data_IF_893834470982
#
_entry.id   IF_893834470982
#
_cell.length_a   1.000
_cell.length_b   1.000
_cell.length_c   1.000
_cell.angle_alpha   90.00
_cell.angle_beta   90.00
_cell.angle_gamma   90.00
#
_symmetry.space_group_name_H-M   'P 1'
#
loop_
_entity.id
_entity.type
_entity.pdbx_description
1 polymer ?
#
# COMPACT_ATOMS: atom_id res chain seq x y z
N UNK A 1 11.16 -2.59 27.13
CA UNK A 1 11.31 -2.82 25.48
C UNK A 1 10.49 -2.32 24.52
N UNK A 2 10.61 -1.38 24.21
CA UNK A 2 9.81 -0.33 22.86
C UNK A 2 10.27 -1.35 21.36
N UNK A 3 9.15 -1.96 21.33
CA UNK A 3 9.87 -2.76 19.57
C UNK A 3 9.12 -1.33 19.09
N UNK A 4 9.80 -0.56 18.30
CA UNK A 4 9.23 0.17 17.20
C UNK A 4 9.27 -0.57 15.99
N UNK A 5 8.26 -0.31 15.77
CA UNK A 5 7.49 -1.21 14.11
C UNK A 5 8.17 0.80 13.45
N UNK A 6 8.19 0.60 12.41
CA UNK A 6 8.12 1.32 11.38
C UNK A 6 6.62 1.20 10.64
N UNK A 7 5.87 2.18 11.54
CA UNK A 7 4.53 2.78 11.15
C UNK A 7 4.74 3.46 10.40
N UNK A 8 4.74 3.62 8.73
CA UNK A 8 4.16 5.12 8.36
C UNK A 8 2.57 4.82 8.25
N UNK A 9 2.08 6.11 8.94
CA UNK A 9 1.01 6.46 8.91
C UNK A 9 0.26 7.59 8.00
N UNK A 10 -1.39 6.88 7.67
CA UNK A 10 -1.55 8.61 6.37
C UNK A 10 -3.07 8.95 7.32
N UNK A 11 -3.39 9.77 7.22
CA UNK A 11 -4.67 10.35 7.99
C UNK A 11 -5.22 10.82 6.37
N UNK A 12 -6.38 10.21 5.85
CA UNK A 12 -6.67 10.64 4.29
C UNK A 12 -7.67 11.22 5.01
N UNK A 13 -8.32 12.78 4.53
CA UNK A 13 -9.43 13.64 5.17
C UNK A 13 -9.91 13.70 3.15
N UNK A 14 -11.33 13.64 3.37
CA UNK A 14 -11.91 13.32 2.22
C UNK A 14 -13.24 13.00 1.82
N UNK A 15 -14.07 13.00 0.71
CA UNK A 15 -15.59 12.44 0.78
C UNK A 15 -15.57 11.41 -0.13
N UNK A 16 -16.12 10.46 0.63
CA UNK A 16 -16.53 9.37 -0.37
C UNK A 16 -17.90 9.37 -1.16
N UNK A 17 -17.51 8.50 -2.07
CA UNK A 17 -18.54 8.10 -3.27
C UNK A 17 -19.25 7.02 -3.54
N UNK A 18 -20.04 6.64 -3.65
CA UNK A 18 -19.97 5.36 -4.14
C UNK A 18 -20.22 5.41 -5.65
N UNK A 19 -19.90 3.94 -5.86
CA UNK A 19 -19.55 3.86 -7.79
C UNK A 19 -20.78 3.36 -8.42
N UNK A 20 -21.98 3.35 -8.85
CA UNK A 20 -23.30 3.00 -9.07
C UNK A 20 -22.44 2.22 -10.66
N UNK A 21 -23.40 1.19 -10.86
CA UNK A 21 -23.41 0.29 -12.18
C UNK A 21 -24.87 0.47 -12.24
N UNK A 22 -25.04 0.81 -13.20
CA UNK A 22 -26.91 1.30 -13.26
C UNK A 22 -26.92 -0.22 -15.24
N UNK A 23 -26.82 -1.01 -14.54
CA UNK A 23 -27.68 -1.96 -15.25
C UNK A 23 -28.20 -3.10 -14.91
N UNK A 24 -28.89 -3.18 -14.09
CA UNK A 24 -29.41 -4.03 -12.98
C UNK A 24 -30.68 -5.25 -14.41
N UNK A 25 -31.44 -4.94 -15.33
CA UNK A 25 -31.56 -5.28 -16.20
C UNK A 25 -31.83 -7.30 -16.81
N UNK A 26 -30.08 -7.08 -17.13
CA UNK A 26 -29.96 -9.05 -17.08
C UNK A 26 -28.85 -9.11 -16.67
N UNK A 27 -29.46 -9.89 -15.23
CA UNK A 27 -28.49 -10.99 -14.65
C UNK A 27 -27.40 -11.97 -15.63
N UNK A 28 -27.45 -11.95 -16.49
CA UNK A 28 -26.96 -12.97 -17.54
C UNK A 28 -25.95 -12.67 -18.67
N UNK A 29 -25.82 -10.74 -18.89
CA UNK A 29 -24.82 -10.42 -20.13
C UNK A 29 -23.60 -10.29 -19.25
N UNK A 30 -22.43 -10.14 -20.56
CA UNK A 30 -21.26 -10.50 -20.28
C UNK A 30 -20.85 -8.92 -20.35
N UNK A 31 -19.70 -8.47 -19.18
CA UNK A 31 -18.99 -7.23 -19.69
C UNK A 31 -18.46 -7.54 -20.92
N UNK A 32 -18.37 -6.08 -21.81
CA UNK A 32 -17.59 -6.27 -22.64
C UNK A 32 -16.63 -4.86 -22.36
N UNK A 33 -15.72 -4.40 -23.74
CA UNK A 33 -14.58 -3.42 -23.46
C UNK A 33 -15.58 -2.63 -23.70
N UNK A 34 -16.94 -1.96 -23.99
CA UNK A 34 -17.50 -1.18 -24.31
C UNK A 34 -17.90 -0.53 -22.93
N UNK A 35 -17.94 -1.43 -21.87
CA UNK A 35 -18.83 -1.18 -20.32
C UNK A 35 -17.47 -0.36 -19.58
N UNK A 36 -16.08 -0.92 -20.00
CA UNK A 36 -15.13 -0.16 -19.55
C UNK A 36 -15.18 1.26 -19.20
N UNK A 37 -16.39 1.95 -20.34
CA UNK A 37 -16.86 3.59 -20.19
C UNK A 37 -17.67 3.50 -18.79
N UNK A 38 -18.02 2.98 -18.24
CA UNK A 38 -18.95 2.85 -17.05
C UNK A 38 -17.45 3.23 -15.77
N UNK A 39 -17.23 4.20 -15.24
CA UNK A 39 -16.58 4.87 -13.74
C UNK A 39 -16.57 3.51 -12.64
N UNK A 40 -17.04 2.54 -12.60
CA UNK A 40 -17.41 1.84 -11.50
C UNK A 40 -16.34 0.11 -12.28
N UNK A 41 -16.65 -0.34 -13.47
CA UNK A 41 -15.61 -1.51 -14.40
C UNK A 41 -14.50 -0.42 -14.53
N UNK A 42 -14.15 0.97 -14.62
CA UNK A 42 -12.74 1.40 -15.28
C UNK A 42 -11.80 1.19 -13.62
N UNK A 43 -12.56 1.74 -12.22
CA UNK A 43 -12.15 1.56 -10.65
C UNK A 43 -11.70 0.04 -10.58
N UNK A 44 -12.68 -1.10 -10.86
CA UNK A 44 -12.13 -2.04 -10.82
C UNK A 44 -11.17 -2.61 -11.32
N UNK A 45 -11.18 -2.16 -12.54
CA UNK A 45 -9.67 -2.99 -13.83
C UNK A 45 -8.78 -1.64 -12.96
N UNK A 46 -9.02 -0.41 -12.49
CA UNK A 46 -7.25 -0.01 -11.85
C UNK A 46 -6.95 -0.23 -10.59
N UNK A 47 -7.75 -0.95 -9.96
CA UNK A 47 -7.74 -1.56 -8.24
C UNK A 47 -6.53 -2.75 -8.80
N UNK A 48 -7.07 -4.05 -9.49
CA UNK A 48 -6.84 -5.27 -9.68
C UNK A 48 -5.40 -4.86 -10.66
N UNK A 49 -5.04 -4.34 -11.69
CA UNK A 49 -4.24 -3.80 -12.21
C UNK A 49 -2.77 -2.85 -10.97
N UNK A 50 -3.36 -2.55 -10.45
CA UNK A 50 -2.67 -1.38 -9.60
C UNK A 50 -1.89 -2.67 -7.89
N UNK A 51 -2.99 -3.78 -8.20
CA UNK A 51 -2.35 -4.81 -7.34
C UNK A 51 -1.59 -5.92 -7.73
N UNK A 52 -1.92 -6.30 -8.98
CA UNK A 52 -1.85 -7.38 -9.67
C UNK A 52 -1.43 -6.84 -11.08
N UNK A 53 -0.57 -6.25 -11.87
CA UNK A 53 -0.36 -6.18 -13.09
C UNK A 53 -0.88 -7.02 -14.11
N UNK A 54 -1.44 -6.75 -15.10
CA UNK A 54 -2.12 -7.43 -16.06
C UNK A 54 -2.72 -8.84 -15.75
N UNK A 55 -3.09 -8.76 -14.37
CA UNK A 55 -4.29 -9.96 -14.10
C UNK A 55 -5.53 -9.35 -14.65
N UNK A 56 -5.74 -8.29 -14.67
CA UNK A 56 -7.27 -7.83 -15.24
C UNK A 56 -7.64 -8.65 -16.75
N UNK A 57 -6.77 -8.79 -17.52
CA UNK A 57 -6.72 -9.06 -18.90
C UNK A 57 -6.59 -11.07 -18.72
N UNK A 58 -5.45 -11.29 -17.78
CA UNK A 58 -5.51 -12.96 -17.38
C UNK A 58 -6.75 -13.62 -16.15
N UNK A 59 -7.81 -12.78 -16.36
CA UNK A 59 -8.96 -13.30 -15.27
C UNK A 59 -10.03 -13.49 -16.12
N UNK A 60 -10.74 -15.17 -15.36
CA UNK A 60 -11.97 -15.48 -16.42
C UNK A 60 -12.85 -14.71 -17.03
N UNK A 61 -13.05 -14.91 -18.49
CA UNK A 61 -13.97 -14.14 -19.17
C UNK A 61 -14.94 -15.33 -19.82
N UNK A 62 -16.04 -14.57 -19.88
CA UNK A 62 -16.29 -13.47 -19.65
C UNK A 62 -17.18 -13.80 -18.34
N UNK A 63 -16.65 -12.39 -17.35
CA UNK A 63 -16.98 -12.11 -16.05
C UNK A 63 -18.64 -11.45 -16.29
N UNK A 64 -19.91 -11.57 -15.57
CA UNK A 64 -21.41 -11.03 -15.52
C UNK A 64 -21.28 -10.38 -14.92
N UNK A 65 -22.14 -9.54 -15.49
CA UNK A 65 -23.23 -7.88 -14.48
C UNK A 65 -23.01 -7.98 -13.28
N UNK A 66 -23.60 -9.06 -12.74
CA UNK A 66 -23.79 -9.81 -11.54
C UNK A 66 -22.73 -8.90 -10.24
N UNK A 67 -21.42 -9.78 -11.09
CA UNK A 67 -20.21 -10.12 -10.34
C UNK A 67 -19.64 -8.32 -9.88
N UNK A 68 -20.29 -7.50 -10.95
CA UNK A 68 -19.83 -5.93 -10.99
C UNK A 68 -20.91 -5.09 -10.00
N UNK A 69 -22.42 -6.12 -9.72
CA UNK A 69 -23.01 -5.35 -9.48
C UNK A 69 -22.74 -5.28 -7.66
N UNK A 70 -22.56 -6.22 -7.27
CA UNK A 70 -22.92 -6.83 -6.23
C UNK A 70 -21.92 -6.36 -5.09
N UNK A 71 -20.65 -5.80 -5.89
CA UNK A 71 -19.40 -5.23 -5.13
C UNK A 71 -19.53 -3.88 -5.55
N UNK A 72 -19.17 -3.39 -4.18
CA UNK A 72 -19.23 -1.76 -3.77
C UNK A 72 -18.21 -1.36 -4.01
N UNK A 73 -17.96 -0.03 -4.83
CA UNK A 73 -16.17 0.58 -4.74
C UNK A 73 -16.83 1.64 -4.87
N UNK A 74 -15.67 2.27 -3.52
CA UNK A 74 -15.67 3.66 -3.25
C UNK A 74 -14.30 4.48 -3.80
N UNK A 75 -14.93 5.30 -4.44
CA UNK A 75 -14.40 7.02 -4.98
C UNK A 75 -13.79 7.66 -4.04
N UNK A 76 -12.79 8.15 -3.21
CA UNK A 76 -12.46 9.07 -2.47
C UNK A 76 -11.71 10.16 -2.83
N UNK A 77 -12.43 11.20 -2.77
CA UNK A 77 -12.26 12.53 -3.30
C UNK A 77 -10.93 13.36 -2.22
N UNK A 78 -10.40 13.35 -2.38
CA UNK A 78 -8.89 13.54 -1.36
C UNK A 78 -8.63 15.34 -1.46
N UNK A 79 -8.87 15.29 -0.08
CA UNK A 79 -8.21 16.81 0.29
C UNK A 79 -6.72 16.69 0.24
N UNK A 80 -5.56 17.38 -0.13
CA UNK A 80 -4.32 17.29 0.14
C UNK A 80 -4.19 17.88 1.28
N UNK A 81 -4.52 19.07 1.37
CA UNK A 81 -4.44 20.03 2.48
C UNK A 81 -4.35 19.28 4.17
N UNK A 82 -5.65 19.03 4.00
CA UNK A 82 -5.88 18.06 5.39
C UNK A 82 -5.55 16.79 5.72
N UNK A 83 -5.01 15.93 4.72
CA UNK A 83 -4.39 14.80 4.35
C UNK A 83 -2.92 15.03 5.04
N UNK A 84 -2.14 14.25 5.12
CA UNK A 84 -1.17 14.44 6.15
C UNK A 84 -0.06 12.78 6.34
N UNK A 85 0.88 12.76 5.83
CA UNK A 85 1.26 11.49 6.02
C UNK A 85 2.06 11.21 7.85
N UNK A 86 2.61 10.75 8.53
CA UNK A 86 3.24 10.56 9.74
C UNK A 86 3.98 9.73 9.23
N UNK A 87 5.18 9.93 9.35
CA UNK A 87 6.37 9.24 9.21
C UNK A 87 7.37 9.51 11.09
N UNK A 88 7.79 8.39 11.29
CA UNK A 88 8.78 8.56 12.78
C UNK A 88 10.18 9.06 12.19
N UNK A 89 10.48 9.78 13.10
CA UNK A 89 12.10 10.33 12.95
C UNK A 89 12.69 9.02 13.71
N UNK A 90 14.03 8.94 12.60
CA UNK A 90 14.79 7.99 13.25
C UNK A 90 15.48 7.86 14.84
N UNK A 91 15.78 7.02 15.00
CA UNK A 91 15.79 6.59 16.55
C UNK A 91 17.43 6.84 16.64
N UNK A 92 18.55 6.36 16.49
CA UNK A 92 19.45 6.30 16.54
C UNK A 92 20.25 7.37 16.79
N UNK A 93 20.81 7.73 18.12
CA UNK A 93 21.20 9.17 18.40
C UNK A 93 20.46 9.77 19.61
N UNK A 94 19.26 9.16 19.38
CA UNK A 94 18.28 10.35 20.34
C UNK A 94 18.43 10.05 21.70
N UNK A 95 19.67 10.37 22.14
CA UNK A 95 19.83 10.72 23.84
C UNK A 95 19.41 11.50 24.49
N UNK A 96 18.40 11.79 25.12
CA UNK A 96 17.91 13.02 26.01
C UNK A 96 19.34 13.70 26.33
N UNK A 97 19.16 14.98 26.65
CA UNK A 97 20.05 15.73 27.51
C UNK A 97 20.64 15.53 28.82
N UNK A 98 19.74 14.94 29.18
CA UNK A 98 20.43 14.26 30.46
C UNK A 98 20.54 13.31 31.29
N UNK A 99 20.66 12.58 30.07
CA UNK A 99 20.90 10.82 29.81
C UNK A 99 22.64 10.97 30.36
N UNK A 100 23.07 10.45 31.16
CA UNK A 100 24.37 9.92 31.23
C UNK A 100 25.04 8.71 30.82
N UNK A 101 24.79 8.07 30.25
CA UNK A 101 24.97 6.46 30.03
C UNK A 101 25.42 6.69 28.20
N UNK A 102 26.19 6.06 27.73
CA UNK A 102 27.13 6.27 26.95
C UNK A 102 26.77 5.38 25.96
N UNK A 103 27.08 5.31 24.54
CA UNK A 103 26.91 4.11 23.52
C UNK A 103 28.00 2.75 24.61
N UNK A 104 27.91 2.67 25.09
CA UNK A 104 29.61 1.92 25.23
C UNK A 104 28.78 1.06 26.96
N UNK A 105 27.33 1.62 27.64
CA UNK A 105 26.81 1.15 28.53
C UNK A 105 25.67 0.43 28.36
N UNK A 106 25.24 0.43 26.98
CA UNK A 106 24.22 -0.63 26.60
C UNK A 106 24.17 -0.81 25.16
N UNK A 107 23.22 -1.79 24.77
CA UNK A 107 23.21 -2.25 23.28
C UNK A 107 22.69 -1.46 22.50
N UNK A 108 23.29 -0.66 21.46
CA UNK A 108 21.47 0.46 20.85
C UNK A 108 22.06 -0.31 19.02
N UNK A 109 20.90 -1.23 18.84
CA UNK A 109 21.06 -1.74 17.60
C UNK A 109 19.53 -1.76 17.22
N UNK A 110 19.27 -1.96 15.59
CA UNK A 110 17.96 -1.32 15.18
C UNK A 110 17.57 -2.69 14.47
N UNK A 111 16.51 -3.62 14.51
CA UNK A 111 15.78 -4.93 13.82
C UNK A 111 15.12 -4.45 12.73
N UNK A 112 15.48 -4.59 11.30
CA UNK A 112 14.40 -4.04 10.23
C UNK A 112 13.47 -5.18 10.12
N UNK A 113 12.18 -4.51 10.14
CA UNK A 113 11.27 -5.17 9.61
C UNK A 113 10.78 -4.92 8.26
N UNK A 114 10.27 -5.98 7.68
CA UNK A 114 9.66 -5.67 6.24
C UNK A 114 8.85 -6.78 6.25
N UNK A 115 7.52 -6.56 4.99
CA UNK A 115 6.75 -7.66 4.52
C UNK A 115 7.00 -8.04 3.19
N UNK A 116 7.12 -9.15 3.26
CA UNK A 116 7.67 -10.27 1.69
C UNK A 116 5.91 -10.76 1.38
N UNK A 117 6.26 -10.89 -0.21
CA UNK A 117 5.49 -11.74 -0.81
C UNK A 117 6.39 -13.43 -0.50
N UNK A 118 5.40 -14.35 0.08
CA UNK A 118 6.08 -15.60 -0.19
C UNK A 118 5.80 -16.17 -1.10
N UNK A 119 6.06 -17.48 -1.10
CA UNK A 119 5.88 -18.70 -2.94
C UNK A 119 4.35 -18.60 -2.89
N UNK A 120 4.49 -18.86 -4.13
CA UNK A 120 2.77 -19.34 -4.55
C UNK A 120 2.31 -20.72 -4.46
N UNK A 121 1.27 -20.70 -3.46
CA UNK A 121 0.84 -21.90 -3.24
C UNK A 121 -0.82 -22.26 -3.97
N UNK A 122 -0.37 -23.69 -4.80
CA UNK A 122 -0.60 -23.97 -5.89
C UNK A 122 -2.31 -24.06 -5.66
N UNK A 123 -3.39 -23.83 -6.30
CA UNK A 123 -4.81 -24.07 -6.62
C UNK A 123 -5.12 -25.42 -6.68
N UNK A 124 -6.12 -26.00 -6.71
CA UNK A 124 -6.81 -27.59 -7.48
C UNK A 124 -7.19 -26.74 -9.03
N UNK A 125 -5.86 -26.54 -9.44
CA UNK A 125 -5.97 -26.20 -11.22
C UNK A 125 -5.25 -27.00 -11.88
N UNK A 126 -5.33 -27.32 -13.06
CA UNK A 126 -4.11 -27.92 -13.29
C UNK A 126 -3.20 -26.45 -14.80
N UNK A 127 -4.17 -25.54 -14.24
CA UNK A 127 -3.15 -24.02 -15.14
C UNK A 127 -2.36 -23.59 -14.33
N UNK A 128 -0.72 -23.74 -14.91
CA UNK A 128 0.31 -23.34 -14.25
C UNK A 128 0.26 -21.54 -13.52
N UNK A 129 1.36 -21.23 -12.60
CA UNK A 129 1.37 -19.81 -11.80
C UNK A 129 1.44 -18.99 -13.00
N UNK A 130 0.75 -17.96 -12.49
CA UNK A 130 0.66 -16.40 -13.43
C UNK A 130 2.47 -16.07 -13.71
N UNK A 131 3.31 -16.51 -14.56
CA UNK A 131 4.57 -16.06 -14.49
C UNK A 131 4.68 -14.71 -14.40
N UNK A 132 3.96 -13.61 -15.75
CA UNK A 132 3.91 -12.44 -15.45
C UNK A 132 4.06 -11.78 -13.67
N UNK A 133 3.71 -11.86 -12.79
CA UNK A 133 3.96 -11.87 -11.37
C UNK A 133 5.07 -12.23 -10.91
N UNK A 134 6.31 -12.98 -10.98
CA UNK A 134 7.26 -13.23 -10.76
C UNK A 134 8.08 -12.07 -10.63
N UNK A 135 8.34 -11.44 -11.60
CA UNK A 135 9.11 -9.80 -11.55
C UNK A 135 8.49 -9.28 -10.44
N UNK A 136 7.39 -8.71 -10.49
CA UNK A 136 6.91 -7.87 -9.63
C UNK A 136 7.04 -8.36 -8.61
N UNK A 137 6.42 -9.63 -7.32
CA UNK A 137 7.31 -10.04 -6.16
C UNK A 137 8.51 -10.06 -5.78
N UNK A 138 9.64 -10.38 -6.86
CA UNK A 138 10.90 -10.04 -6.91
C UNK A 138 11.54 -8.67 -6.44
N UNK A 139 10.56 -7.43 -7.10
CA UNK A 139 10.92 -6.13 -7.59
C UNK A 139 10.16 -5.60 -5.88
N UNK A 140 8.92 -5.92 -5.37
CA UNK A 140 8.76 -5.19 -4.16
C UNK A 140 9.01 -6.25 -2.82
N UNK A 141 9.49 -7.55 -2.90
CA UNK A 141 10.31 -8.02 -1.87
C UNK A 141 11.49 -7.30 -1.84
N UNK A 142 12.49 -7.23 -2.48
CA UNK A 142 13.65 -6.22 -2.95
C UNK A 142 13.69 -4.94 -2.49
N UNK A 143 12.80 -4.05 -3.15
CA UNK A 143 12.51 -2.98 -2.51
C UNK A 143 11.57 -2.66 -0.98
N UNK A 144 10.81 -3.51 -0.75
CA UNK A 144 10.97 -3.44 0.88
C UNK A 144 11.66 -3.34 1.94
N UNK A 145 12.80 -4.65 1.66
CA UNK A 145 13.74 -4.53 2.19
C UNK A 145 15.00 -3.72 2.31
N UNK A 146 15.19 -3.33 1.12
CA UNK A 146 16.09 -2.34 0.79
C UNK A 146 15.29 -0.84 1.33
N UNK A 147 14.44 -0.75 1.69
CA UNK A 147 13.41 0.32 2.86
C UNK A 147 13.86 0.26 3.74
N UNK A 148 13.13 -0.96 4.25
CA UNK A 148 13.55 -1.34 5.68
C UNK A 148 15.11 -0.96 6.58
N UNK A 149 15.62 -1.14 5.77
CA UNK A 149 17.30 -1.38 6.19
C UNK A 149 17.70 0.14 6.00
N UNK A 150 17.80 0.80 4.68
CA UNK A 150 17.53 2.13 4.67
C UNK A 150 16.92 3.00 5.84
N UNK A 151 15.96 2.94 6.27
CA UNK A 151 14.82 3.28 7.10
C UNK A 151 15.64 2.97 8.90
N UNK A 152 15.87 1.43 9.19
CA UNK A 152 16.32 1.45 10.48
C UNK A 152 18.08 1.62 10.35
N UNK A 153 18.55 2.56 9.27
CA UNK A 153 20.40 2.87 9.72
C UNK A 153 20.19 4.49 9.50
N UNK A 154 18.55 5.18 9.62
CA UNK A 154 18.40 6.19 9.54
C UNK A 154 18.77 7.52 10.80
N UNK A 155 19.33 7.99 10.77
CA UNK A 155 20.11 8.95 12.06
C UNK A 155 19.00 9.62 12.29
N UNK A 156 18.39 9.93 13.68
CA UNK A 156 18.20 11.44 14.07
C UNK A 156 18.55 12.56 13.23
N UNK A 157 17.44 13.41 12.68
CA UNK A 157 18.03 14.91 12.20
C UNK A 157 18.47 15.35 13.12
N UNK A 158 19.52 16.18 12.78
CA UNK A 158 20.35 17.60 13.56
C UNK A 158 19.35 18.45 13.78
N UNK A 159 19.46 18.79 14.94
CA UNK A 159 18.39 19.66 15.38
C UNK A 159 18.40 21.24 15.11
N UNK A 160 18.80 21.05 14.00
CA UNK A 160 19.31 22.65 12.96
C UNK A 160 18.16 23.03 12.21
N UNK A 161 16.76 22.22 11.91
CA UNK A 161 15.80 23.56 11.15
C UNK A 161 14.46 22.61 11.96
N UNK A 162 14.11 22.79 13.52
CA UNK A 162 12.56 22.69 13.96
C UNK A 162 11.92 23.79 14.75
N UNK A 163 12.90 24.86 14.28
CA UNK A 163 12.39 26.32 15.09
C UNK A 163 11.35 27.15 14.03
N UNK A 164 11.12 26.93 12.53
CA UNK A 164 10.48 26.87 11.87
C UNK A 164 9.21 26.82 10.83
N UNK A 165 8.55 25.99 11.68
CA UNK A 165 7.08 25.06 10.92
C UNK A 165 6.11 25.06 11.73
N UNK A 166 6.41 25.91 13.09
CA UNK A 166 5.11 26.05 13.78
C UNK A 166 5.23 27.39 13.91
N UNK A 167 3.84 28.06 13.63
CA UNK A 167 3.39 29.30 12.91
C UNK A 167 3.85 29.73 11.24
N UNK A 168 2.82 29.36 10.94
CA UNK A 168 2.28 30.17 9.42
C UNK A 168 0.91 29.42 9.17
#
# INVERSE_FOLDING_TARGET
>A
MSQDVLETSAVINGIAHQLSFEDPAHCQEEITEKDEKNEKVWALKKIVQGMLPGQWENTRRPYKNEEVARVHVLRVDINPNESHVHSRLGVFGYEAKWEKATRKDYWEWAIPLWETYGDLIPGKTDIPPPQHLNGLFYERNKGNKEKAETEAKRPVPSSEKHDSQILS
#
